data_IF_272641277805
#
_entry.id   IF_272641277805
#
_cell.length_a   1.000
_cell.length_b   1.000
_cell.length_c   1.000
_cell.angle_alpha   90.00
_cell.angle_beta   90.00
_cell.angle_gamma   90.00
#
_symmetry.space_group_name_H-M   'P 1'
#
loop_
_entity.id
_entity.type
_entity.pdbx_description
1 polymer ?
#
# COMPACT_ATOMS: atom_id res chain seq x y z
N UNK A 1 7.87 -8.33 2.14
CA UNK A 1 7.50 -9.30 2.56
C UNK A 1 7.84 -9.78 4.07
N UNK A 2 7.27 -10.28 4.97
CA UNK A 2 7.14 -10.95 6.42
C UNK A 2 7.79 -11.86 6.88
N UNK A 3 8.58 -12.62 6.74
CA UNK A 3 8.91 -14.27 6.92
C UNK A 3 9.19 -14.52 8.64
N UNK A 4 9.01 -15.24 9.17
CA UNK A 4 9.68 -15.35 10.79
C UNK A 4 10.06 -13.79 11.59
N UNK A 5 8.29 -12.83 11.42
CA UNK A 5 8.65 -11.58 12.13
C UNK A 5 9.42 -10.34 11.39
N UNK A 6 11.01 -11.05 10.11
CA UNK A 6 11.67 -9.78 9.43
C UNK A 6 11.16 -9.19 8.39
N UNK A 7 11.23 -8.24 8.05
CA UNK A 7 11.04 -7.78 6.84
C UNK A 7 12.11 -7.90 5.37
N UNK A 8 11.91 -9.19 4.60
CA UNK A 8 12.52 -9.65 3.74
C UNK A 8 12.30 -9.37 2.41
N UNK A 9 13.39 -8.85 1.01
CA UNK A 9 13.14 -8.73 0.16
C UNK A 9 12.99 -9.53 -1.01
N UNK A 10 12.21 -10.03 -1.78
CA UNK A 10 12.22 -11.06 -2.48
C UNK A 10 13.28 -12.15 -3.23
N UNK A 11 14.19 -10.55 -4.21
CA UNK A 11 15.32 -10.92 -4.03
C UNK A 11 16.77 -11.73 -3.40
N UNK A 12 16.48 -11.11 -2.07
CA UNK A 12 17.37 -11.86 -0.81
C UNK A 12 16.56 -13.68 -0.52
N UNK A 13 15.24 -13.33 -0.42
CA UNK A 13 14.63 -15.05 -0.49
C UNK A 13 15.31 -15.87 -1.51
N UNK A 14 14.95 -15.11 -2.69
CA UNK A 14 15.38 -15.80 -3.73
C UNK A 14 16.83 -16.71 -4.00
N UNK A 15 17.61 -16.00 -3.54
CA UNK A 15 18.95 -16.10 -3.71
C UNK A 15 19.18 -17.16 -2.25
N UNK A 16 18.33 -17.12 -1.19
CA UNK A 16 18.29 -18.42 -0.22
C UNK A 16 18.17 -19.36 -0.53
N UNK A 17 16.74 -19.07 -1.38
CA UNK A 17 16.31 -20.64 -1.69
C UNK A 17 16.81 -21.13 -3.17
N UNK A 18 17.38 -20.71 -3.66
CA UNK A 18 17.90 -20.90 -4.89
C UNK A 18 17.15 -21.05 -6.34
N UNK A 19 15.98 -20.19 -6.15
CA UNK A 19 15.03 -20.27 -7.27
C UNK A 19 14.82 -18.48 -7.46
N UNK A 20 14.14 -18.15 -8.75
CA UNK A 20 13.93 -16.77 -9.47
C UNK A 20 13.41 -16.36 -8.49
N UNK A 21 13.72 -14.76 -8.57
CA UNK A 21 12.50 -13.90 -8.14
C UNK A 21 11.12 -13.52 -8.49
N UNK A 22 10.63 -14.34 -10.08
CA UNK A 22 9.76 -14.46 -10.39
C UNK A 22 8.93 -15.68 -9.63
N UNK A 23 9.48 -16.68 -9.38
CA UNK A 23 8.98 -17.38 -8.52
C UNK A 23 8.39 -17.44 -7.36
N UNK A 24 9.28 -16.31 -6.58
CA UNK A 24 8.81 -15.97 -5.05
C UNK A 24 8.21 -14.81 -5.29
N UNK A 25 7.75 -14.07 -6.44
CA UNK A 25 6.66 -12.91 -6.13
C UNK A 25 5.42 -13.82 -6.97
N UNK A 26 5.79 -14.95 -7.60
CA UNK A 26 4.25 -15.58 -7.76
C UNK A 26 3.45 -16.70 -6.71
N UNK A 27 4.62 -17.09 -5.83
CA UNK A 27 4.07 -17.86 -4.88
C UNK A 27 3.36 -17.16 -3.70
N UNK A 28 4.03 -15.51 -3.15
CA UNK A 28 3.78 -15.21 -2.12
C UNK A 28 3.49 -13.57 -2.38
N UNK A 29 3.45 -13.32 -3.43
CA UNK A 29 3.09 -11.33 -4.00
C UNK A 29 1.45 -11.91 -3.79
N UNK A 30 0.66 -10.84 -3.05
CA UNK A 30 -0.70 -10.43 -2.96
C UNK A 30 -1.19 -10.43 -4.63
N UNK A 31 -2.39 -10.78 -4.54
CA UNK A 31 -3.62 -10.87 -5.81
C UNK A 31 -3.96 -9.60 -6.27
N UNK A 32 -4.15 -9.44 -7.22
CA UNK A 32 -3.89 -8.13 -8.48
C UNK A 32 -5.02 -7.40 -7.83
N UNK A 33 -6.33 -8.32 -7.13
CA UNK A 33 -7.56 -8.31 -6.63
C UNK A 33 -7.58 -7.65 -5.52
N UNK A 34 -6.85 -8.28 -4.14
CA UNK A 34 -6.33 -7.94 -2.98
C UNK A 34 -5.61 -6.41 -2.91
N UNK A 35 -4.10 -6.40 -4.09
CA UNK A 35 -3.92 -4.85 -4.23
C UNK A 35 -4.50 -3.92 -4.06
N UNK A 36 -5.88 -4.13 -5.35
CA UNK A 36 -7.11 -3.40 -5.76
C UNK A 36 -7.58 -2.99 -4.65
N UNK A 37 -8.48 -3.65 -3.77
CA UNK A 37 -8.96 -3.62 -2.83
C UNK A 37 -8.26 -2.97 -1.44
N UNK A 38 -7.48 -3.13 -1.54
CA UNK A 38 -6.28 -2.43 -0.38
C UNK A 38 -6.08 -0.77 -1.08
N UNK A 39 -6.10 -1.02 -1.68
CA UNK A 39 -5.56 0.47 -2.88
C UNK A 39 -7.21 1.28 -2.34
N UNK A 40 -7.95 0.77 -2.67
CA UNK A 40 -9.46 1.42 -3.06
C UNK A 40 -9.81 1.98 -1.39
N UNK A 41 -9.43 0.80 -0.24
CA UNK A 41 -10.04 1.09 1.07
C UNK A 41 -8.77 2.69 1.55
N UNK A 42 -7.41 2.86 1.36
CA UNK A 42 -6.64 3.43 1.71
C UNK A 42 -7.15 4.87 0.80
N UNK A 43 -7.33 4.97 -0.03
CA UNK A 43 -8.22 5.96 -0.84
C UNK A 43 -9.48 6.66 -0.38
N UNK A 44 -10.19 6.15 -0.25
CA UNK A 44 -11.38 6.00 0.94
C UNK A 44 -11.00 6.83 2.14
N UNK A 45 -10.65 5.94 3.10
CA UNK A 45 -9.75 6.51 4.31
C UNK A 45 -8.90 7.99 3.90
N UNK A 46 -8.53 8.20 2.92
CA UNK A 46 -8.09 9.63 2.47
C UNK A 46 -8.95 10.83 2.51
N UNK A 47 -9.84 10.72 1.55
CA UNK A 47 -11.06 11.00 1.55
C UNK A 47 -11.94 11.31 2.56
N UNK A 48 -12.37 10.27 3.14
CA UNK A 48 -13.23 10.68 4.79
C UNK A 48 -12.46 11.81 5.70
N UNK A 49 -11.01 11.32 6.24
CA UNK A 49 -10.37 11.89 6.67
C UNK A 49 -10.19 13.02 6.22
N UNK A 50 -9.81 13.36 5.09
CA UNK A 50 -9.98 14.86 4.64
C UNK A 50 -11.47 15.68 4.42
N UNK A 51 -12.32 15.24 4.91
CA UNK A 51 -13.87 15.52 4.30
C UNK A 51 -14.50 15.90 5.90
N UNK A 52 -13.58 15.19 6.63
CA UNK A 52 -13.74 15.57 8.09
C UNK A 52 -13.22 16.47 8.92
N UNK A 53 -12.32 17.52 7.91
CA UNK A 53 -11.65 18.84 8.25
C UNK A 53 -10.33 18.38 8.77
N UNK A 54 -9.58 17.55 8.43
CA UNK A 54 -8.13 17.27 9.03
C UNK A 54 -7.10 17.94 8.20
N UNK A 55 -6.06 18.21 8.90
CA UNK A 55 -5.14 19.27 7.74
C UNK A 55 -4.10 17.73 7.25
N UNK A 56 -3.20 17.70 6.15
CA UNK A 56 -2.67 16.62 5.43
C UNK A 56 -1.80 16.09 6.11
N UNK A 57 -1.26 17.01 7.43
CA UNK A 57 -0.12 16.62 8.03
C UNK A 57 -0.87 15.33 9.01
N UNK A 58 -2.24 15.82 9.56
CA UNK A 58 -2.37 14.74 10.52
C UNK A 58 -3.73 13.71 10.08
N UNK A 59 -4.20 13.79 8.59
CA UNK A 59 -4.09 12.78 7.58
C UNK A 59 -3.03 11.58 7.47
N UNK A 60 -2.08 11.90 7.25
CA UNK A 60 -0.90 11.14 7.06
C UNK A 60 -0.77 10.35 8.03
N UNK A 61 -0.40 11.45 9.24
CA UNK A 61 0.05 10.45 10.89
C UNK A 61 -1.42 9.47 10.97
N UNK A 62 -2.85 10.00 10.31
CA UNK A 62 -3.36 8.99 10.73
C UNK A 62 -3.38 7.40 9.81
N UNK A 63 -3.60 7.65 8.58
CA UNK A 63 -2.94 6.67 7.82
C UNK A 63 -1.69 5.99 7.43
N UNK A 64 -0.55 6.81 8.48
CA UNK A 64 0.56 6.10 9.16
C UNK A 64 1.81 6.03 7.77
N UNK A 65 1.14 7.42 6.98
CA UNK A 65 1.76 7.47 5.85
C UNK A 65 2.50 9.07 5.53
N UNK A 66 3.46 9.32 4.31
CA UNK A 66 3.83 10.49 4.02
C UNK A 66 2.83 11.75 3.04
N UNK A 67 3.08 12.75 3.74
CA UNK A 67 1.98 13.81 3.15
C UNK A 67 1.75 13.65 2.03
N UNK A 68 2.75 13.38 1.51
CA UNK A 68 3.00 13.14 -0.45
C UNK A 68 1.91 12.40 -0.94
N UNK A 69 2.23 11.11 0.22
CA UNK A 69 1.01 9.62 -0.24
C UNK A 69 -0.28 10.06 0.52
N UNK A 70 -0.61 10.72 0.97
CA UNK A 70 -1.99 11.21 1.81
C UNK A 70 -2.70 12.03 0.19
N UNK A 71 -2.02 12.89 0.57
CA UNK A 71 -2.82 13.91 -0.83
C UNK A 71 -2.77 13.26 -2.19
N UNK A 72 -2.28 11.99 -2.56
CA UNK A 72 -1.77 11.40 -3.88
C UNK A 72 -3.25 10.50 -4.07
N UNK A 73 -3.33 9.86 -2.26
CA UNK A 73 -5.28 8.97 -2.26
C UNK A 73 -6.02 9.51 -2.35
N UNK A 74 -5.92 10.53 -1.66
CA UNK A 74 -7.46 11.91 -1.94
C UNK A 74 -7.40 11.99 -3.67
N UNK A 75 -6.28 12.58 -4.01
CA UNK A 75 -6.67 12.98 -5.65
C UNK A 75 -7.24 11.69 -6.50
N UNK A 76 -6.38 10.63 -6.24
CA UNK A 76 -6.84 9.20 -6.80
C UNK A 76 -8.31 8.85 -6.62
N UNK A 77 -8.63 9.37 -5.43
CA UNK A 77 -9.93 9.23 -4.90
C UNK A 77 -11.16 9.73 -5.97
N UNK A 78 -10.87 11.12 -5.73
CA UNK A 78 -11.31 12.02 -6.68
C UNK A 78 -11.65 11.59 -7.81
N UNK A 79 -10.44 11.58 -8.44
CA UNK A 79 -10.37 11.03 -10.19
C UNK A 79 -10.98 9.84 -10.50
N UNK A 80 -11.27 8.71 -9.99
CA UNK A 80 -12.41 7.66 -10.21
C UNK A 80 -13.69 7.65 -9.52
N UNK A 81 -14.00 9.38 -9.10
CA UNK A 81 -15.84 9.26 -9.12
C UNK A 81 -16.25 10.35 -9.95
N UNK A 82 -15.15 10.58 -10.57
CA UNK A 82 -15.58 11.52 -12.29
C UNK A 82 -15.87 10.41 -13.44
#
# INVERSE_FOLDING_TARGET
MIINGRKIKAKDLAKQAGVSRSTVIKYYGISREEYEREAAEKRKLAFNLRSSGLKWKEVAEKMDTTLNSAVAYYRRYIALQQ
#
